data_IF_462442553753
#
_entry.id   IF_462442553753
#
_cell.length_a   1.000
_cell.length_b   1.000
_cell.length_c   1.000
_cell.angle_alpha   90.00
_cell.angle_beta   90.00
_cell.angle_gamma   90.00
#
_symmetry.space_group_name_H-M   'P 1'
#
loop_
_entity.id
_entity.type
_entity.pdbx_description
1 polymer ?
#
# COMPACT_ATOMS: atom_id res chain seq x y z
N UNK A 1 28.35 -1.44 6.68
CA UNK A 1 27.47 -2.26 6.74
C UNK A 1 26.91 -2.36 5.78
N UNK A 2 27.11 -3.45 4.85
CA UNK A 2 26.20 -3.60 3.26
C UNK A 2 25.17 -4.45 4.12
N UNK A 3 24.13 -4.02 3.48
CA UNK A 3 22.74 -4.93 4.00
C UNK A 3 22.53 -5.66 2.96
N UNK A 4 23.23 -7.22 3.35
CA UNK A 4 22.91 -8.48 2.36
C UNK A 4 21.38 -8.71 2.03
N UNK A 5 20.59 -7.79 2.40
CA UNK A 5 19.58 -8.36 2.26
C UNK A 5 18.71 -9.22 1.46
N UNK A 6 17.68 -10.20 1.58
CA UNK A 6 17.38 -10.47 0.32
C UNK A 6 16.41 -10.13 -0.16
N UNK A 7 17.33 -8.94 -1.00
CA UNK A 7 16.57 -8.56 -2.54
C UNK A 7 15.49 -8.88 -2.95
N UNK A 8 15.34 -9.75 -3.58
CA UNK A 8 14.36 -10.61 -3.98
C UNK A 8 13.50 -10.98 -3.63
N UNK A 9 13.36 -11.39 -2.09
CA UNK A 9 12.09 -11.72 -1.13
C UNK A 9 11.75 -10.56 -0.63
N UNK A 10 12.90 -9.09 -0.47
CA UNK A 10 11.44 -8.21 -0.15
C UNK A 10 10.91 -7.42 -1.45
N UNK A 11 11.85 -7.72 -2.54
CA UNK A 11 10.42 -7.17 -3.93
C UNK A 11 9.33 -7.97 -4.06
N UNK A 12 9.59 -9.28 -3.74
CA UNK A 12 8.64 -10.34 -4.11
C UNK A 12 7.38 -9.70 -2.97
N UNK A 13 7.68 -9.65 -1.70
CA UNK A 13 6.38 -9.26 -0.79
C UNK A 13 6.11 -7.81 -0.90
N UNK A 14 6.76 -6.79 -1.91
CA UNK A 14 5.80 -5.53 -2.08
C UNK A 14 5.62 -5.67 -3.65
N UNK A 15 5.90 -6.78 -4.61
CA UNK A 15 4.95 -7.17 -5.46
C UNK A 15 3.77 -8.00 -5.28
N UNK A 16 3.48 -9.08 -3.93
CA UNK A 16 2.57 -9.28 -3.30
C UNK A 16 1.42 -7.89 -2.89
N UNK A 17 2.25 -6.98 -1.97
CA UNK A 17 1.35 -6.17 -1.64
C UNK A 17 0.66 -5.23 -2.57
N UNK A 18 1.32 -4.68 -3.79
CA UNK A 18 0.81 -4.08 -4.70
C UNK A 18 -0.08 -4.70 -5.46
N UNK A 19 -0.41 -6.06 -5.64
CA UNK A 19 -1.12 -7.08 -6.43
C UNK A 19 -1.94 -7.25 -5.52
N UNK A 20 -2.42 -6.97 -4.26
CA UNK A 20 -3.10 -7.00 -3.02
C UNK A 20 -4.27 -5.35 -3.29
N UNK A 21 -3.47 -4.45 -3.08
CA UNK A 21 -4.12 -3.23 -3.56
C UNK A 21 -4.65 -3.28 -5.07
N UNK A 22 -3.73 -3.80 -5.77
CA UNK A 22 -4.77 -3.29 -7.21
C UNK A 22 -6.35 -3.99 -6.88
N UNK A 23 -6.36 -5.77 -6.33
CA UNK A 23 -7.05 -6.48 -6.70
C UNK A 23 -8.33 -5.58 -5.83
N UNK A 24 -7.67 -5.27 -4.39
CA UNK A 24 -9.00 -4.44 -3.68
C UNK A 24 -9.63 -3.19 -4.34
N UNK A 25 -8.89 -2.06 -4.85
CA UNK A 25 -9.02 -1.33 -6.18
C UNK A 25 -9.67 -1.43 -7.00
N UNK A 26 -9.55 -2.36 -7.99
CA UNK A 26 -9.64 -3.10 -9.33
C UNK A 26 -11.45 -2.51 -9.99
N UNK A 27 -12.34 -2.59 -9.23
CA UNK A 27 -13.51 -2.06 -9.67
C UNK A 27 -13.51 -0.76 -9.97
N UNK A 28 -13.00 0.01 -8.67
CA UNK A 28 -13.02 1.49 -8.63
C UNK A 28 -12.12 2.38 -9.68
N UNK A 29 -10.44 1.41 -10.03
CA UNK A 29 -9.84 1.95 -10.89
C UNK A 29 -10.39 1.90 -12.33
N UNK A 30 -11.16 0.94 -12.51
CA UNK A 30 -11.69 0.55 -13.71
C UNK A 30 -12.58 1.56 -14.19
N UNK A 31 -13.33 1.92 -13.19
CA UNK A 31 -14.47 3.12 -13.49
C UNK A 31 -13.72 3.89 -14.14
N UNK A 32 -13.22 4.57 -13.25
CA UNK A 32 -11.68 6.26 -13.17
C UNK A 32 -11.24 5.50 -14.09
N UNK A 33 -10.48 5.08 -14.73
CA UNK A 33 -9.67 4.88 -15.92
C UNK A 33 -9.78 4.56 -16.95
N UNK A 34 -10.83 3.51 -17.13
CA UNK A 34 -11.46 2.86 -18.15
C UNK A 34 -10.53 1.15 -17.75
N UNK A 35 -11.24 -0.26 -18.47
CA UNK A 35 -10.86 -1.70 -18.33
C UNK A 35 -9.03 -1.66 -18.71
N UNK A 36 -8.42 -1.04 -19.40
CA UNK A 36 -7.13 -1.19 -19.42
C UNK A 36 -5.93 -0.14 -19.42
N UNK A 37 -6.54 0.96 -17.68
CA UNK A 37 -5.81 1.08 -17.17
C UNK A 37 -4.60 0.44 -16.33
N UNK A 38 -4.83 -1.20 -16.48
CA UNK A 38 -3.27 -2.03 -16.47
C UNK A 38 -3.40 -3.21 -16.94
N UNK A 39 -2.91 -3.37 -18.16
CA UNK A 39 -2.26 -4.28 -19.16
C UNK A 39 -1.84 -5.78 -18.63
N UNK A 40 -1.00 -5.42 -17.65
CA UNK A 40 -0.39 -6.63 -17.32
C UNK A 40 0.71 -6.16 -16.17
N UNK A 41 1.06 -7.19 -15.69
CA UNK A 41 1.93 -7.49 -14.34
C UNK A 41 3.17 -7.04 -14.55
N UNK A 42 3.50 -6.76 -14.98
CA UNK A 42 4.59 -5.74 -15.45
C UNK A 42 4.55 -4.08 -15.14
N UNK A 43 3.01 -3.94 -15.40
CA UNK A 43 2.76 -2.59 -14.81
C UNK A 43 2.17 -2.04 -13.19
N UNK A 44 2.11 -3.39 -12.67
CA UNK A 44 1.42 -3.56 -11.49
C UNK A 44 2.33 -2.31 -10.42
N UNK A 45 3.63 -1.68 -10.51
CA UNK A 45 4.18 -0.31 -9.58
C UNK A 45 3.24 0.73 -9.58
N UNK A 46 2.78 0.96 -11.31
CA UNK A 46 1.95 2.21 -11.30
C UNK A 46 0.92 2.22 -11.08
N UNK A 47 0.04 1.44 -10.01
CA UNK A 47 -1.01 1.76 -9.39
C UNK A 47 -0.60 3.05 -8.19
N UNK A 48 0.39 2.96 -7.73
CA UNK A 48 0.41 3.57 -6.66
C UNK A 48 0.05 5.67 -7.57
N UNK A 49 0.95 5.60 -8.61
CA UNK A 49 0.32 6.33 -9.39
C UNK A 49 -1.25 6.89 -9.75
N UNK A 50 -2.20 5.29 -9.84
CA UNK A 50 -3.45 5.98 -10.21
C UNK A 50 -4.07 5.94 -8.76
N UNK A 51 -3.58 5.76 -7.51
CA UNK A 51 -3.97 5.90 -6.09
C UNK A 51 -3.60 7.53 -6.26
N UNK A 52 -2.68 7.81 -6.50
CA UNK A 52 -2.64 9.18 -5.65
C UNK A 52 -3.15 9.93 -7.49
N UNK A 53 -3.45 9.87 -8.29
CA UNK A 53 -4.35 10.49 -9.54
C UNK A 53 -5.67 10.90 -8.68
N UNK A 54 -6.15 9.54 -7.99
CA UNK A 54 -7.20 10.12 -7.35
C UNK A 54 -7.37 10.44 -6.30
N UNK A 55 -6.37 10.72 -5.76
CA UNK A 55 -6.55 11.85 -4.58
C UNK A 55 -6.28 13.27 -5.24
N UNK A 56 -5.45 13.40 -5.88
CA UNK A 56 -5.23 14.64 -6.44
C UNK A 56 -6.02 15.47 -7.68
N UNK A 57 -6.36 14.28 -8.73
CA UNK A 57 -6.85 14.87 -9.97
C UNK A 57 -8.44 16.10 -9.98
N UNK A 58 -8.99 16.02 -8.30
CA UNK A 58 -10.15 16.75 -8.13
C UNK A 58 -10.60 17.92 -8.39
N UNK A 59 -9.30 18.84 -8.15
CA UNK A 59 -8.89 20.07 -8.68
C UNK A 59 -9.52 20.75 -10.00
N UNK A 60 -9.23 19.83 -11.04
CA UNK A 60 -9.52 20.27 -12.60
C UNK A 60 -11.08 19.58 -12.94
N UNK A 61 -11.96 18.80 -12.80
CA UNK A 61 -13.14 18.43 -12.83
C UNK A 61 -14.09 18.50 -12.07
N UNK A 62 -14.54 19.94 -12.87
CA UNK A 62 -15.67 20.46 -12.26
C UNK A 62 -17.19 19.46 -12.51
N UNK A 63 -17.77 19.65 -11.43
CA UNK A 63 -19.34 19.11 -11.20
C UNK A 63 -19.61 17.87 -10.72
N UNK A 64 -18.70 16.84 -10.77
CA UNK A 64 -19.24 15.54 -10.30
C UNK A 64 -18.92 14.91 -9.22
N UNK A 65 -19.48 13.42 -8.82
CA UNK A 65 -18.92 12.75 -7.40
C UNK A 65 -17.68 12.82 -7.37
N UNK A 66 -16.79 13.07 -7.63
CA UNK A 66 -15.67 12.74 -7.85
C UNK A 66 -15.07 12.59 -6.17
N UNK A 67 -15.48 12.93 -4.99
CA UNK A 67 -15.61 13.22 -3.46
C UNK A 67 -15.39 12.11 -3.06
N UNK A 68 -16.41 11.55 -3.24
CA UNK A 68 -17.33 10.00 -2.65
C UNK A 68 -16.06 8.82 -3.05
N UNK A 69 -15.88 8.95 -4.53
CA UNK A 69 -14.68 8.02 -5.13
C UNK A 69 -13.44 8.13 -4.63
N UNK A 70 -12.87 9.52 -4.44
CA UNK A 70 -11.59 9.60 -3.68
C UNK A 70 -11.25 9.04 -2.31
N UNK A 71 -12.61 8.99 -0.76
CA UNK A 71 -12.75 8.47 -0.05
C UNK A 71 -12.65 6.75 -0.56
N UNK A 72 -13.50 6.43 -1.40
CA UNK A 72 -13.71 5.08 -1.61
C UNK A 72 -11.99 3.93 -2.03
N UNK A 73 -11.67 4.92 -3.07
CA UNK A 73 -10.57 4.03 -3.58
C UNK A 73 -9.00 3.71 -2.41
N UNK A 74 -9.14 5.41 -1.77
CA UNK A 74 -7.84 4.84 -0.48
C UNK A 74 -8.48 4.04 0.62
N UNK A 75 -9.94 3.68 0.95
CA UNK A 75 -10.07 3.48 1.80
C UNK A 75 -9.73 1.71 1.41
N UNK A 76 -10.32 1.75 0.03
CA UNK A 76 -10.47 -0.03 -0.58
C UNK A 76 -8.84 -0.58 -0.36
N UNK A 77 -8.14 0.44 -0.64
CA UNK A 77 -6.24 0.52 -0.79
C UNK A 77 -5.65 0.09 1.02
N UNK A 78 -6.44 0.95 1.84
CA UNK A 78 -5.62 0.85 3.29
C UNK A 78 -6.55 -0.20 3.87
N UNK A 79 -8.14 -0.90 3.34
CA UNK A 79 -8.10 -2.47 4.02
C UNK A 79 -7.27 -3.37 3.35
N UNK A 80 -6.86 -3.53 2.15
CA UNK A 80 -6.12 -4.11 1.71
C UNK A 80 -4.29 -4.41 2.61
N UNK A 81 -4.03 -3.09 2.69
CA UNK A 81 -2.73 -3.24 3.65
C UNK A 81 -2.77 -3.52 4.86
N UNK A 82 -4.29 -3.04 6.04
CA UNK A 82 -4.77 -3.42 7.12
C UNK A 82 -4.64 -5.44 6.73
N UNK A 83 -5.03 -6.07 6.40
CA UNK A 83 -5.04 -7.26 6.28
C UNK A 83 -3.57 -7.65 6.27
N UNK A 84 -2.89 -7.37 5.78
CA UNK A 84 -1.31 -7.80 5.73
C UNK A 84 -0.51 -7.38 6.51
N UNK A 85 -0.94 -6.31 7.33
CA UNK A 85 -0.39 -6.15 8.86
C UNK A 85 -0.82 -7.50 9.42
N UNK A 86 -2.41 -7.31 9.56
CA UNK A 86 -3.12 -8.62 10.27
C UNK A 86 -2.54 -9.62 10.38
N UNK A 87 -1.93 -10.57 9.04
CA UNK A 87 -1.97 -11.56 8.36
C UNK A 87 0.01 -11.93 8.71
N UNK A 88 0.27 -10.86 8.99
CA UNK A 88 1.80 -10.54 9.67
C UNK A 88 3.12 -10.98 8.41
N UNK A 89 2.66 -9.97 6.86
CA UNK A 89 3.17 -10.10 5.97
C UNK A 89 3.80 -8.71 5.92
N UNK A 90 3.02 -7.29 6.78
CA UNK A 90 3.75 -6.05 7.03
C UNK A 90 5.20 -6.50 7.89
N UNK A 91 5.05 -7.16 8.23
CA UNK A 91 6.90 -7.24 9.85
C UNK A 91 7.88 -8.74 8.83
N UNK A 92 7.21 -8.19 7.42
CA UNK A 92 7.81 -9.41 6.76
C UNK A 92 9.58 -9.17 7.03
N UNK A 93 10.24 -7.86 7.05
CA UNK A 93 11.29 -7.70 6.57
C UNK A 93 12.14 -7.83 8.52
N UNK A 94 11.33 -7.52 9.22
CA UNK A 94 11.63 -7.22 11.00
C UNK A 94 11.78 -8.69 10.96
N UNK A 95 11.41 -9.70 10.64
CA UNK A 95 11.18 -11.33 10.51
C UNK A 95 12.70 -11.56 9.92
N UNK A 96 12.51 -11.21 8.60
CA UNK A 96 14.10 -11.45 8.46
C UNK A 96 14.89 -11.01 9.17
N UNK A 97 14.95 -9.66 9.34
CA UNK A 97 16.34 -9.36 10.05
C UNK A 97 16.57 -9.74 11.55
N UNK A 98 15.28 -10.60 12.09
CA UNK A 98 15.76 -11.23 13.54
C UNK A 98 16.13 -12.77 13.13
N UNK A 99 15.45 -13.49 11.99
CA UNK A 99 16.13 -14.58 11.38
C UNK A 99 17.29 -14.76 10.99
N UNK A 100 18.53 -13.65 10.25
CA UNK A 100 19.12 -14.00 9.60
C UNK A 100 20.30 -13.50 9.92
N UNK A 101 19.79 -12.35 10.51
CA UNK A 101 21.30 -11.43 10.72
C UNK A 101 20.99 -11.24 12.35
N UNK A 102 19.87 -11.81 13.18
CA UNK A 102 20.34 -11.69 14.84
C UNK A 102 20.30 -10.41 15.29
N UNK A 103 19.23 -9.83 14.42
CA UNK A 103 19.61 -8.03 15.19
C UNK A 103 17.66 -8.61 15.74
N UNK A 104 17.87 -7.56 17.09
CA UNK A 104 16.17 -7.55 18.10
C UNK A 104 15.65 -6.37 17.34
N UNK A 105 14.49 -6.64 16.45
CA UNK A 105 14.22 -5.28 16.72
C UNK A 105 13.42 -5.34 17.35
N UNK A 106 13.26 -3.80 18.21
CA UNK A 106 12.62 -3.25 19.17
C UNK A 106 11.47 -2.75 18.54
N UNK A 107 10.41 -3.08 19.21
CA UNK A 107 9.00 -2.72 18.76
C UNK A 107 8.38 -1.88 19.54
N UNK A 108 8.90 -1.40 20.20
CA UNK A 108 8.43 -0.70 21.92
C UNK A 108 8.75 0.85 21.13
N UNK A 109 9.92 1.52 20.35
CA UNK A 109 9.63 2.02 19.86
C UNK A 109 9.01 3.17 18.69
N UNK A 110 7.77 1.72 18.14
CA UNK A 110 7.43 2.72 17.04
C UNK A 110 5.38 2.67 17.33
N UNK A 111 5.51 2.13 18.88
CA UNK A 111 4.07 2.15 19.66
C UNK A 111 3.48 3.70 20.10
N UNK A 112 4.70 4.64 20.26
CA UNK A 112 4.40 6.13 20.48
C UNK A 112 3.55 6.87 19.42
N UNK A 113 2.53 6.79 19.43
CA UNK A 113 1.66 7.51 18.99
C UNK A 113 0.21 8.14 18.56
N UNK A 114 0.08 7.08 19.67
CA UNK A 114 -1.91 7.53 19.98
C UNK A 114 -2.21 7.73 21.29
N UNK A 115 -1.57 8.53 21.93
CA UNK A 115 -1.92 9.32 23.16
C UNK A 115 -1.65 10.55 23.25
N UNK A 116 -2.38 11.46 22.41
CA UNK A 116 -1.89 12.92 22.38
C UNK A 116 -3.37 13.46 22.50
N UNK A 117 -3.76 13.35 23.23
CA UNK A 117 -5.35 13.81 23.74
C UNK A 117 -4.85 15.12 23.56
N UNK A 118 -5.64 16.84 22.92
CA UNK A 118 -5.58 17.66 23.62
C UNK A 118 -5.79 18.04 24.61
N UNK A 119 -5.09 18.86 25.36
CA UNK A 119 -5.79 19.36 26.90
C UNK A 119 -6.27 20.72 26.57
#
# INVERSE_FOLDING_TARGET
>A
MHLTFDYLRLHRSCWTLLRSAKDACADSLRQTFGSDYLEGENQLPFIVGYLFMCAFTADKVGKGDGSTTRGKVFLEAAGAIDVMIETGEGAVCAKMMEEYYNYAVDWDDFEDDEDSTPV
#
